data_IF_532690555802
#
_entry.id   IF_532690555802
#
_cell.length_a   1.000
_cell.length_b   1.000
_cell.length_c   1.000
_cell.angle_alpha   90.00
_cell.angle_beta   90.00
_cell.angle_gamma   90.00
#
_symmetry.space_group_name_H-M   'P 1'
#
loop_
_entity.id
_entity.type
_entity.pdbx_description
1 polymer ?
#
# COMPACT_ATOMS: atom_id res chain seq x y z
N UNK A 1 10.86 -8.00 18.40
CA UNK A 1 10.22 -8.79 19.46
C UNK A 1 9.33 -7.60 19.58
N UNK A 2 9.31 -6.32 19.03
CA UNK A 2 9.14 -4.94 18.94
C UNK A 2 7.62 -5.04 18.50
N UNK A 3 7.58 -5.25 17.25
CA UNK A 3 6.48 -4.71 16.85
C UNK A 3 4.83 -5.73 17.03
N UNK A 4 4.60 -6.43 17.63
CA UNK A 4 3.60 -7.38 18.35
C UNK A 4 3.49 -6.63 19.71
N UNK A 5 3.69 -5.62 20.10
CA UNK A 5 3.53 -4.50 21.24
C UNK A 5 3.02 -3.62 20.27
N UNK A 6 3.38 -2.58 19.71
CA UNK A 6 2.60 -1.82 18.78
C UNK A 6 0.99 -2.05 18.23
N UNK A 7 1.04 -3.73 18.20
CA UNK A 7 -0.25 -4.29 17.12
C UNK A 7 -1.54 -4.47 18.32
N UNK A 8 -0.43 -4.64 19.65
CA UNK A 8 -1.75 -5.36 20.88
C UNK A 8 -1.42 -3.85 21.48
N UNK A 9 -1.12 -2.76 21.78
CA UNK A 9 -1.46 -1.33 21.64
C UNK A 9 -2.67 -0.82 20.74
N UNK A 10 -2.53 -0.78 19.40
CA UNK A 10 -3.56 0.01 18.99
C UNK A 10 -4.93 -0.91 18.74
N UNK A 11 -4.57 -2.26 18.97
CA UNK A 11 -6.05 -3.26 19.19
C UNK A 11 -6.42 -2.63 20.94
N UNK A 12 -6.02 -2.16 21.90
CA UNK A 12 -5.97 -1.69 23.09
C UNK A 12 -6.92 -0.40 22.98
N UNK A 13 -6.31 0.55 22.08
CA UNK A 13 -6.61 1.48 22.14
C UNK A 13 -7.94 2.13 21.60
N UNK A 14 -8.63 1.12 20.64
CA UNK A 14 -10.06 1.22 19.95
C UNK A 14 -10.71 0.08 20.96
N UNK A 15 -10.28 -0.62 21.84
CA UNK A 15 -11.03 -1.58 23.19
C UNK A 15 -11.92 -0.46 23.60
N UNK A 16 -10.62 1.02 24.21
CA UNK A 16 -10.92 1.98 25.48
C UNK A 16 -12.39 2.43 24.72
N UNK A 17 -13.05 2.59 23.78
CA UNK A 17 -13.54 3.80 23.09
C UNK A 17 -15.20 2.50 22.81
N UNK A 18 -15.08 1.63 23.23
CA UNK A 18 -16.08 0.38 22.91
C UNK A 18 -16.96 0.42 24.36
N UNK A 19 -18.12 0.45 24.17
CA UNK A 19 -18.94 -0.02 25.08
C UNK A 19 -18.80 -1.55 25.58
N UNK A 20 -19.09 -1.62 26.77
CA UNK A 20 -18.92 -3.08 27.19
C UNK A 20 -19.87 -4.53 27.11
N UNK A 21 -20.89 -4.28 25.99
CA UNK A 21 -21.52 -5.55 25.43
C UNK A 21 -20.93 -5.57 24.18
N UNK A 22 -20.08 -4.92 23.27
CA UNK A 22 -19.75 -4.40 22.08
C UNK A 22 -18.09 -5.01 21.94
N UNK A 23 -17.50 -4.93 23.26
CA UNK A 23 -16.19 -5.49 23.70
C UNK A 23 -16.38 -7.28 23.09
N UNK A 24 -17.21 -7.37 23.33
CA UNK A 24 -16.66 -8.93 23.05
C UNK A 24 -16.71 -9.81 21.94
N UNK A 25 -17.70 -9.00 21.23
CA UNK A 25 -18.05 -9.25 19.13
C UNK A 25 -16.78 -8.84 18.81
N UNK A 26 -16.18 -7.08 19.27
CA UNK A 26 -15.21 -6.62 18.15
C UNK A 26 -13.45 -8.13 18.91
N UNK A 27 -13.66 -8.37 20.14
CA UNK A 27 -12.82 -9.32 20.84
C UNK A 27 -12.55 -10.05 19.59
N UNK A 28 -14.12 -11.01 19.48
CA UNK A 28 -13.99 -12.37 18.41
C UNK A 28 -13.84 -11.78 16.92
N UNK A 29 -13.65 -10.42 16.63
CA UNK A 29 -13.21 -10.03 14.35
C UNK A 29 -11.94 -10.01 15.26
N UNK A 30 -11.40 -9.87 16.18
CA UNK A 30 -9.95 -9.53 16.31
C UNK A 30 -9.13 -10.51 15.24
N UNK A 31 -8.68 -9.85 14.33
CA UNK A 31 -7.59 -10.83 13.08
C UNK A 31 -6.70 -11.41 14.16
N UNK A 32 -6.37 -12.69 13.95
CA UNK A 32 -5.48 -13.65 14.90
C UNK A 32 -4.32 -13.32 14.87
N UNK A 33 -3.46 -12.32 13.71
CA UNK A 33 -1.97 -11.96 13.08
C UNK A 33 -2.13 -10.54 12.51
N UNK A 34 -0.70 -9.79 12.19
CA UNK A 34 -0.78 -8.77 11.61
C UNK A 34 -0.92 -9.37 10.29
N UNK A 35 -0.72 -10.61 9.24
CA UNK A 35 -0.60 -11.06 8.57
C UNK A 35 -2.64 -10.94 7.86
N UNK A 36 -3.25 -11.46 8.99
CA UNK A 36 -4.45 -11.61 8.83
C UNK A 36 -5.40 -9.90 8.82
N UNK A 37 -4.58 -9.47 9.22
CA UNK A 37 -5.42 -8.09 9.29
C UNK A 37 -4.35 -7.15 7.82
N UNK A 38 -3.24 -7.50 7.77
CA UNK A 38 -3.10 -7.26 6.06
C UNK A 38 -3.42 -7.85 5.02
N UNK A 39 -4.34 -8.84 5.12
CA UNK A 39 -5.00 -9.88 4.03
C UNK A 39 -6.39 -9.27 4.09
N UNK A 40 -6.59 -8.80 5.17
CA UNK A 40 -8.26 -7.91 5.04
C UNK A 40 -8.10 -6.49 4.46
N UNK A 41 -6.91 -6.01 4.79
CA UNK A 41 -7.21 -4.65 4.22
C UNK A 41 -6.46 -5.05 2.87
N UNK A 42 -5.75 -5.76 2.21
CA UNK A 42 -5.89 -5.90 1.00
C UNK A 42 -7.28 -6.09 -0.24
N UNK A 43 -8.15 -6.80 0.83
CA UNK A 43 -9.00 -7.39 0.01
C UNK A 43 -10.24 -6.14 -0.05
N UNK A 44 -10.36 -5.21 1.01
CA UNK A 44 -10.55 -3.92 0.97
C UNK A 44 -10.41 -3.04 -0.39
N UNK A 45 -9.60 -3.28 -0.82
CA UNK A 45 -9.08 -2.56 -1.99
C UNK A 45 -10.06 -3.03 -3.07
N UNK A 46 -10.86 -2.12 -3.30
CA UNK A 46 -11.85 -2.10 -4.68
C UNK A 46 -10.86 -2.92 -5.81
N UNK A 47 -11.89 -3.80 -7.09
CA UNK A 47 -11.38 -4.12 -7.85
C UNK A 47 -10.70 -3.24 -8.82
N UNK A 48 -11.27 -1.88 -9.33
CA UNK A 48 -10.92 -1.11 -10.00
C UNK A 48 -9.31 -0.59 -9.75
N UNK A 49 -9.18 -0.34 -8.15
CA UNK A 49 -8.40 0.35 -7.67
C UNK A 49 -6.95 -0.86 -7.75
N UNK A 50 -6.98 -1.81 -7.72
CA UNK A 50 -6.23 -3.05 -7.49
C UNK A 50 -4.82 -3.02 -8.40
N UNK A 51 -4.93 -2.97 -9.53
CA UNK A 51 -3.27 -2.36 -10.67
C UNK A 51 -2.71 -1.14 -9.60
N UNK A 52 -3.50 -0.07 -9.71
CA UNK A 52 -3.27 1.07 -9.11
C UNK A 52 -2.13 0.87 -7.86
N UNK A 53 -3.09 0.36 -6.95
CA UNK A 53 -2.64 0.13 -5.67
C UNK A 53 -1.10 -1.21 -5.80
N UNK A 54 -1.69 -1.85 -6.50
CA UNK A 54 0.01 -2.67 -6.68
C UNK A 54 1.03 -2.15 -7.00
N UNK A 55 0.86 -1.18 -8.38
CA UNK A 55 1.49 -0.29 -8.82
C UNK A 55 2.31 0.24 -7.52
N UNK A 56 1.85 1.18 -7.25
CA UNK A 56 1.97 1.95 -5.74
C UNK A 56 3.15 1.24 -4.75
N UNK A 57 2.28 0.05 -4.39
CA UNK A 57 2.86 -0.33 -3.57
C UNK A 57 4.14 -1.06 -4.34
N UNK A 58 4.44 -1.87 -5.00
CA UNK A 58 5.65 -2.19 -6.04
C UNK A 58 6.53 -1.14 -5.76
N UNK A 59 6.37 0.45 -5.89
CA UNK A 59 7.33 1.59 -6.05
C UNK A 59 7.60 1.41 -4.61
N UNK A 60 6.77 1.73 -3.90
CA UNK A 60 7.33 1.80 -2.46
C UNK A 60 8.62 0.79 -1.93
N UNK A 61 8.10 -0.39 -2.04
CA UNK A 61 8.64 -1.75 -1.96
C UNK A 61 10.49 -1.31 -2.37
N UNK A 62 10.66 -0.54 -3.57
CA UNK A 62 11.99 -0.55 -4.11
C UNK A 62 12.56 0.66 -3.86
N UNK A 63 11.45 1.65 -3.54
CA UNK A 63 12.48 2.98 -3.78
C UNK A 63 13.44 3.20 -2.53
N UNK A 64 14.54 3.57 -3.10
CA UNK A 64 15.64 3.83 -2.39
C UNK A 64 15.87 5.21 -1.23
N UNK A 65 14.62 6.36 -1.97
CA UNK A 65 14.77 7.71 -1.18
C UNK A 65 13.21 7.81 -0.95
N UNK A 66 12.64 8.06 0.30
CA UNK A 66 11.24 8.35 0.04
C UNK A 66 10.61 9.54 -0.75
N UNK A 67 9.84 8.95 -1.81
CA UNK A 67 9.03 9.30 -2.56
C UNK A 67 7.96 10.51 -1.86
N UNK A 68 8.16 11.45 -3.11
CA UNK A 68 6.86 12.88 -2.66
C UNK A 68 5.62 11.77 -3.05
N UNK A 69 4.73 13.02 -2.70
CA UNK A 69 3.59 12.22 -2.60
C UNK A 69 2.90 12.77 -4.07
N UNK A 70 3.94 13.98 -5.01
CA UNK A 70 3.95 13.67 -6.48
C UNK A 70 4.48 13.23 -7.29
N UNK A 71 5.55 12.83 -6.43
CA UNK A 71 5.94 11.85 -7.72
C UNK A 71 5.17 10.34 -7.31
N UNK A 72 4.96 9.85 -6.53
CA UNK A 72 4.14 8.60 -6.42
C UNK A 72 3.10 8.26 -6.92
N UNK A 73 2.15 9.96 -7.43
CA UNK A 73 1.02 10.29 -8.09
C UNK A 73 1.00 10.25 -9.25
N UNK A 74 1.98 10.61 -9.76
CA UNK A 74 2.71 10.62 -11.79
C UNK A 74 3.07 9.23 -11.80
N UNK A 75 3.17 8.01 -11.27
CA UNK A 75 2.88 6.71 -11.16
C UNK A 75 1.74 6.46 -11.93
N UNK A 76 0.69 6.93 -10.99
CA UNK A 76 -0.81 6.83 -11.34
C UNK A 76 -1.36 7.21 -12.66
N UNK A 77 -0.12 7.95 -13.13
CA UNK A 77 -0.80 8.25 -14.57
C UNK A 77 -0.18 7.87 -15.53
N UNK A 78 0.83 6.63 -15.41
CA UNK A 78 1.51 5.89 -16.13
C UNK A 78 0.64 4.53 -16.82
N UNK A 79 0.34 4.68 -18.11
CA UNK A 79 -0.33 3.23 -18.70
C UNK A 79 0.84 2.70 -18.94
N UNK A 80 1.02 1.20 -17.95
CA UNK A 80 1.99 -0.03 -18.66
C UNK A 80 1.44 -0.77 -19.53
N UNK A 81 0.63 -0.87 -20.05
CA UNK A 81 -0.12 -1.69 -21.06
C UNK A 81 -0.42 -1.18 -22.11
N UNK A 82 0.03 0.14 -22.48
CA UNK A 82 0.39 0.31 -24.06
C UNK A 82 0.94 -0.43 -25.21
N UNK A 83 -0.09 -0.39 -26.31
CA UNK A 83 0.02 -1.50 -27.12
C UNK A 83 1.80 -1.64 -27.78
N UNK A 84 2.26 -0.58 -27.61
CA UNK A 84 3.88 -0.35 -28.14
C UNK A 84 4.38 -1.33 -27.28
N UNK A 85 3.99 -1.71 -25.67
CA UNK A 85 5.27 -2.57 -24.70
C UNK A 85 5.88 -0.87 -24.06
N UNK A 86 5.55 0.03 -24.09
CA UNK A 86 6.47 1.06 -23.89
C UNK A 86 5.61 1.92 -22.61
N UNK A 87 5.88 2.02 -21.42
CA UNK A 87 4.87 2.80 -20.70
C UNK A 87 4.93 4.11 -20.89
N UNK A 88 3.89 4.76 -20.64
CA UNK A 88 3.43 6.17 -21.16
C UNK A 88 2.64 7.24 -20.29
N UNK A 89 2.88 8.41 -19.90
CA UNK A 89 2.34 9.10 -18.82
C UNK A 89 1.28 9.55 -19.59
N UNK A 90 0.07 9.41 -19.29
CA UNK A 90 -1.44 9.92 -19.67
C UNK A 90 -1.68 11.05 -18.85
N UNK A 91 -1.72 12.49 -19.62
CA UNK A 91 -1.74 13.67 -18.81
C UNK A 91 -3.61 13.86 -18.17
N UNK A 92 -4.38 13.11 -18.36
CA UNK A 92 -5.41 13.00 -18.68
C UNK A 92 -5.99 12.04 -17.59
N UNK A 93 -5.28 11.52 -17.05
CA UNK A 93 -5.53 10.28 -15.78
C UNK A 93 -4.64 10.98 -14.78
N UNK A 94 -4.21 12.33 -14.55
CA UNK A 94 -3.94 13.05 -13.72
C UNK A 94 -5.22 13.08 -12.93
N UNK A 95 -4.76 13.33 -11.24
CA UNK A 95 -5.75 13.07 -10.33
C UNK A 95 -5.61 14.78 -9.43
N UNK A 96 -6.43 15.66 -9.40
CA UNK A 96 -6.67 16.99 -9.15
C UNK A 96 -6.20 17.20 -7.50
N UNK A 97 -6.57 15.82 -6.82
CA UNK A 97 -5.88 16.08 -5.25
C UNK A 97 -4.61 14.58 -5.58
N UNK A 98 -3.85 14.76 -5.54
CA UNK A 98 -2.87 13.37 -5.37
C UNK A 98 -2.52 12.98 -4.47
N UNK A 99 -3.05 13.40 -2.89
CA UNK A 99 -2.94 12.95 -2.18
C UNK A 99 -4.04 11.62 -1.97
N UNK A 100 -5.19 12.07 -2.03
CA UNK A 100 -6.53 11.49 -1.91
C UNK A 100 -6.59 10.48 -3.04
N UNK A 101 -5.78 10.45 -4.15
CA UNK A 101 -5.37 9.58 -5.24
C UNK A 101 -4.99 8.02 -4.41
N UNK A 102 -3.59 8.77 -3.79
CA UNK A 102 -2.85 7.63 -3.11
C UNK A 102 -3.57 6.84 -1.80
N UNK A 103 -4.51 7.71 -0.75
CA UNK A 103 -5.11 7.49 0.38
C UNK A 103 -6.33 6.39 -0.28
N UNK A 104 -7.25 6.37 -1.40
CA UNK A 104 -8.04 5.83 -2.19
C UNK A 104 -7.45 4.28 -2.86
N UNK A 105 -6.20 4.51 -2.76
CA UNK A 105 -5.62 3.19 -3.22
C UNK A 105 -5.22 2.17 -2.60
N UNK A 106 -4.39 3.07 -1.47
CA UNK A 106 -3.40 1.88 0.06
C UNK A 106 -3.91 2.76 1.81
N UNK A 107 -5.18 3.15 1.64
CA UNK A 107 -4.92 4.09 2.74
C UNK A 107 -4.21 3.55 4.20
N UNK A 108 -5.17 2.50 4.24
CA UNK A 108 -4.24 1.67 5.60
C UNK A 108 -2.70 1.18 5.62
N UNK A 109 -2.05 0.73 4.94
CA UNK A 109 -0.66 0.67 4.25
C UNK A 109 0.39 1.33 4.00
N UNK A 110 -0.15 2.81 4.12
CA UNK A 110 0.51 3.85 3.48
C UNK A 110 0.38 4.70 4.72
N UNK A 111 1.39 5.53 5.01
CA UNK A 111 0.96 6.66 5.78
C UNK A 111 1.97 8.04 4.98
N UNK A 112 1.39 9.67 4.68
CA UNK A 112 2.29 10.42 4.43
C UNK A 112 2.41 11.56 5.00
N UNK A 113 4.25 11.77 5.02
CA UNK A 113 4.33 12.28 5.97
C UNK A 113 5.19 14.04 6.05
N UNK A 114 4.97 14.63 6.55
CA UNK A 114 5.21 16.16 6.88
C UNK A 114 7.23 16.18 7.40
N UNK A 115 7.47 16.62 5.82
CA UNK A 115 8.73 17.05 6.34
C UNK A 115 9.73 18.42 5.73
N UNK A 116 8.66 18.85 6.23
CA UNK A 116 9.07 20.71 6.25
C UNK A 116 8.02 20.94 5.28
N UNK A 117 9.05 21.17 4.42
CA UNK A 117 8.31 21.87 3.28
C UNK A 117 8.04 20.81 1.34
N UNK A 118 8.11 19.60 2.06
CA UNK A 118 7.61 18.29 1.36
C UNK A 118 7.07 17.39 2.30
N UNK A 119 6.23 16.66 1.24
CA UNK A 119 5.53 15.59 1.97
C UNK A 119 5.75 14.59 1.35
N UNK A 120 6.12 13.51 2.13
CA UNK A 120 6.59 11.92 1.83
C UNK A 120 5.42 10.92 1.85
N UNK A 121 5.61 9.74 1.16
CA UNK A 121 5.29 8.38 1.46
C UNK A 121 5.52 7.55 1.46
N UNK A 122 5.03 6.80 2.81
CA UNK A 122 6.68 5.53 3.60
C UNK A 122 5.05 4.20 3.50
N UNK A 123 5.41 3.41 3.98
CA UNK A 123 4.46 2.39 4.34
C UNK A 123 4.06 2.52 5.91
N UNK A 124 2.61 2.05 6.35
CA UNK A 124 2.42 2.89 7.60
C UNK A 124 2.88 1.90 8.82
N UNK A 125 3.52 1.17 8.16
CA UNK A 125 4.08 0.26 9.59
C UNK A 125 5.29 -0.64 8.66
N UNK A 126 6.76 -0.93 8.94
CA UNK A 126 7.54 -1.48 8.59
C UNK A 126 7.43 -2.96 7.85
N UNK A 127 6.63 -4.01 8.89
CA UNK A 127 5.94 -4.95 8.53
C UNK A 127 5.21 -5.20 7.27
N UNK A 128 4.43 -4.18 6.73
CA UNK A 128 4.01 -4.11 5.99
C UNK A 128 4.47 -4.43 4.44
N UNK A 129 5.99 -3.56 4.64
CA UNK A 129 6.57 -4.14 3.62
C UNK A 129 7.10 -5.63 3.66
N UNK A 130 7.64 -6.00 4.72
CA UNK A 130 7.77 -7.56 5.41
C UNK A 130 6.97 -8.56 5.02
N UNK A 131 5.89 -8.42 4.95
CA UNK A 131 4.35 -8.74 4.47
C UNK A 131 4.38 -9.13 2.67
N UNK A 132 4.32 -7.91 2.44
CA UNK A 132 4.29 -7.84 0.79
C UNK A 132 5.27 -8.46 -0.09
N UNK A 133 6.51 -8.73 0.83
CA UNK A 133 7.38 -9.61 -0.22
C UNK A 133 7.88 -10.98 0.40
N UNK A 134 6.90 -11.52 1.63
CA UNK A 134 7.06 -12.74 1.95
C UNK A 134 6.73 -13.94 1.56
N UNK A 135 6.98 -14.98 1.18
CA UNK A 135 6.95 -16.16 1.21
C UNK A 135 5.36 -16.65 1.64
N UNK A 136 4.83 -15.83 3.09
CA UNK A 136 3.58 -16.37 3.35
C UNK A 136 2.40 -15.56 2.46
N UNK A 137 2.83 -14.51 2.31
CA UNK A 137 1.66 -13.44 1.08
C UNK A 137 2.02 -14.61 -0.38
N UNK A 138 3.09 -15.00 -1.10
CA UNK A 138 2.94 -15.37 -2.11
C UNK A 138 2.61 -17.27 -2.22
N UNK A 139 2.31 -17.85 -1.23
CA UNK A 139 1.49 -19.33 -0.78
C UNK A 139 -0.02 -18.91 -0.19
N UNK A 140 -0.87 -17.34 -0.34
CA UNK A 140 -1.99 -17.09 0.52
C UNK A 140 -2.85 -17.37 -0.80
N UNK A 141 -4.08 -16.91 -0.09
CA UNK A 141 -5.32 -17.57 -1.11
C UNK A 141 -5.18 -16.25 -2.40
N UNK A 142 -5.81 -17.05 -3.51
CA UNK A 142 -5.60 -16.34 -4.75
C UNK A 142 -5.70 -14.69 -5.07
N UNK A 143 -6.95 -14.34 -3.53
CA UNK A 143 -7.87 -12.75 -3.94
C UNK A 143 -6.47 -11.96 -3.59
N UNK A 144 -5.70 -12.16 -3.04
CA UNK A 144 -4.58 -11.55 -2.02
C UNK A 144 -3.50 -11.82 -3.33
N UNK A 145 -2.94 -12.65 -3.78
CA UNK A 145 -2.05 -13.19 -4.29
C UNK A 145 -1.13 -12.39 -5.43
N UNK A 146 -2.11 -11.13 -5.47
CA UNK A 146 -1.74 -10.18 -6.54
C UNK A 146 -0.94 -9.29 -6.33
N UNK A 147 -0.96 -8.95 -4.74
CA UNK A 147 -0.29 -8.00 -4.22
C UNK A 147 0.94 -8.54 -3.22
N UNK A 148 1.75 -9.60 -3.86
CA UNK A 148 3.13 -10.28 -3.86
C UNK A 148 4.16 -9.86 -4.43
N UNK A 149 5.00 -9.27 -3.99
CA UNK A 149 5.90 -8.21 -4.71
C UNK A 149 6.98 -8.73 -4.60
N UNK A 150 7.31 -9.22 -6.13
CA UNK A 150 9.01 -9.75 -6.33
C UNK A 150 9.90 -8.22 -6.72
N UNK A 151 11.15 -8.87 -5.98
CA UNK A 151 12.03 -7.07 -6.17
C UNK A 151 11.93 -6.68 -7.63
N UNK A 152 12.94 -8.47 -8.46
CA UNK A 152 13.13 -7.79 -9.73
C UNK A 152 12.09 -7.23 -10.29
N UNK A 153 10.98 -7.39 -10.63
CA UNK A 153 9.59 -6.52 -11.26
C UNK A 153 9.57 -5.62 -10.78
N UNK A 154 9.09 -5.35 -9.10
CA UNK A 154 9.54 -4.09 -9.00
C UNK A 154 10.11 -2.77 -9.30
N UNK A 155 11.32 -3.65 -9.00
CA UNK A 155 12.35 -2.23 -9.47
C UNK A 155 12.12 -1.99 -11.13
N UNK A 156 11.88 -3.14 -12.40
CA UNK A 156 11.28 -2.60 -13.59
C UNK A 156 9.80 -1.67 -13.72
N UNK A 157 9.42 -2.30 -13.31
CA UNK A 157 7.85 -0.97 -13.17
C UNK A 157 8.26 0.38 -12.07
N UNK A 158 9.08 0.72 -11.58
CA UNK A 158 9.43 1.94 -10.96
C UNK A 158 10.72 2.24 -11.91
N UNK A 159 11.40 1.70 -12.38
CA UNK A 159 12.45 2.06 -13.71
C UNK A 159 11.82 2.72 -14.86
N UNK A 160 10.98 1.66 -14.97
CA UNK A 160 9.77 2.48 -16.16
C UNK A 160 9.40 3.27 -15.91
N UNK A 161 8.36 3.88 -14.77
CA UNK A 161 7.29 5.01 -14.68
C UNK A 161 8.66 6.34 -14.81
N UNK A 162 9.64 6.17 -13.75
CA UNK A 162 10.70 7.04 -13.90
C UNK A 162 11.07 7.72 -15.40
N UNK A 163 11.26 6.68 -16.29
CA UNK A 163 11.60 6.82 -17.61
C UNK A 163 10.19 7.30 -18.75
N UNK A 164 9.21 7.28 -18.14
CA UNK A 164 7.65 8.10 -18.55
C UNK A 164 7.56 8.99 -18.02
N UNK A 165 8.45 9.55 -17.30
CA UNK A 165 8.11 10.67 -16.59
C UNK A 165 9.21 12.18 -17.00
N UNK A 166 10.43 11.37 -17.42
CA UNK A 166 11.35 11.94 -17.91
C UNK A 166 11.32 12.42 -19.30
#
# INVERSE_FOLDING_TARGET
SLNRFRWIFCQLEILRHCLPSSVWHFLEELPESLDETYKRVLREIKKPNRDHARCLLQCLVVAIWPLHVEELAEVLAVDFDDAEGIPKLNPNWHWENQEQALLMSCSSLIAIIDMGSSRVVQFSHFSVKEYLTSARLATSSQDVLCYHIVLGTAHTILAQACLSIL
#
